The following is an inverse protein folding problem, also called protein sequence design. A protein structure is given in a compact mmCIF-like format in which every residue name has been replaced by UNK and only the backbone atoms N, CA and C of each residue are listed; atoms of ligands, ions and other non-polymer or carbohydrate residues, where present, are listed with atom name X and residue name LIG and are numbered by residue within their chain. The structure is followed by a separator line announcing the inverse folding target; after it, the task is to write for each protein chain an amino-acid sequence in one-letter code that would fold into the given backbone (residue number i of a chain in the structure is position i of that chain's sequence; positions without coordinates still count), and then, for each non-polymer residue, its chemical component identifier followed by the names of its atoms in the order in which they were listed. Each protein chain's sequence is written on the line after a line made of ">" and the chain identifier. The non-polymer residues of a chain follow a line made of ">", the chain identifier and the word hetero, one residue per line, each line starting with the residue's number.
data_IF_049176740821
#
_entry.id   IF_049176740821
#
_cell.length_a   1.000
_cell.length_b   1.000
_cell.length_c   1.000
_cell.angle_alpha   90.00
_cell.angle_beta   90.00
_cell.angle_gamma   90.00
#
_symmetry.space_group_name_H-M   'P 1'
#
loop_
_entity.id
_entity.type
_entity.pdbx_description
1 polymer ?
#
# COMPACT_ATOMS: atom_id res chain seq x y z
N UNK A 1 1.57 24.34 12.69
CA UNK A 1 2.20 25.11 11.55
C UNK A 1 3.16 23.50 10.76
N UNK A 2 2.98 23.92 9.58
CA UNK A 2 4.24 23.44 8.79
C UNK A 2 5.76 24.73 8.84
N UNK A 3 5.84 24.99 9.92
CA UNK A 3 6.94 26.23 9.86
C UNK A 3 7.87 25.29 8.58
N UNK A 4 8.36 26.21 7.66
CA UNK A 4 7.76 27.65 7.42
C UNK A 4 8.21 27.65 5.98
N UNK A 5 8.49 26.45 5.24
CA UNK A 5 8.06 25.23 5.01
C UNK A 5 8.38 24.23 4.22
N UNK A 6 8.77 23.14 4.12
CA UNK A 6 8.03 22.13 3.38
C UNK A 6 8.91 21.70 1.95
N UNK A 7 8.85 20.49 1.45
CA UNK A 7 8.86 19.50 2.60
C UNK A 7 10.56 18.18 2.18
N UNK A 8 10.86 17.62 2.72
CA UNK A 8 12.23 17.02 2.80
C UNK A 8 12.52 15.45 2.12
N UNK A 9 11.04 15.18 1.21
CA UNK A 9 11.45 14.30 0.43
C UNK A 9 10.43 13.47 -0.22
N UNK A 10 10.36 13.47 -1.85
CA UNK A 10 9.72 12.78 -2.67
C UNK A 10 10.74 12.23 -3.88
N UNK A 11 12.07 12.78 -3.92
CA UNK A 11 13.40 12.78 -4.67
C UNK A 11 14.61 12.02 -3.72
N UNK A 12 15.29 13.53 -3.42
CA UNK A 12 14.93 14.94 -3.47
C UNK A 12 15.97 16.12 -3.79
N UNK A 13 15.47 16.77 -4.21
CA UNK A 13 16.40 17.86 -4.74
C UNK A 13 16.84 19.30 -4.10
N UNK A 14 17.97 18.69 -3.20
CA UNK A 14 17.91 19.49 -1.76
C UNK A 14 16.33 20.10 -0.83
N UNK A 15 16.16 18.69 0.27
CA UNK A 15 15.12 18.89 0.90
C UNK A 15 15.50 20.01 2.16
N UNK A 16 14.90 20.85 2.61
CA UNK A 16 14.87 22.86 3.17
C UNK A 16 14.00 22.83 3.92
N UNK A 17 14.06 23.46 4.82
CA UNK A 17 14.96 24.59 5.64
C UNK A 17 14.63 24.76 7.22
N UNK A 18 14.92 25.69 7.87
CA UNK A 18 13.70 25.89 9.40
C UNK A 18 13.19 27.13 9.87
N UNK A 19 12.14 27.16 8.67
CA UNK A 19 11.30 26.79 7.48
C UNK A 19 11.54 25.29 7.35
N UNK A 20 10.97 24.41 7.90
CA UNK A 20 10.67 23.23 8.21
C UNK A 20 12.13 22.04 8.27
N UNK A 21 12.57 21.82 8.88
CA UNK A 21 13.56 21.44 8.84
C UNK A 21 13.93 19.34 9.47
N UNK A 22 15.08 19.02 8.90
CA UNK A 22 15.01 18.04 8.51
C UNK A 22 16.13 17.22 8.79
N UNK A 23 15.84 15.81 9.48
CA UNK A 23 17.06 15.02 10.10
C UNK A 23 17.19 16.00 11.66
N UNK A 24 17.74 16.65 12.36
CA UNK A 24 18.30 17.37 13.64
C UNK A 24 17.87 18.65 13.67
N UNK A 25 17.11 19.50 12.87
CA UNK A 25 16.79 20.71 13.51
C UNK A 25 17.98 21.74 12.94
N UNK A 26 19.03 21.70 12.64
CA UNK A 26 20.11 22.08 12.31
C UNK A 26 19.55 23.25 10.79
N UNK A 27 20.16 23.94 10.96
CA UNK A 27 20.32 24.59 9.14
C UNK A 27 21.43 24.17 8.53
N UNK A 28 21.77 23.67 7.54
CA UNK A 28 22.62 23.24 7.12
C UNK A 28 23.39 21.84 7.59
N UNK A 29 22.71 21.07 8.13
CA UNK A 29 23.25 19.79 8.63
C UNK A 29 23.63 18.64 7.45
N UNK A 30 24.88 18.16 7.85
CA UNK A 30 25.19 16.74 6.61
C UNK A 30 23.92 15.91 7.23
N UNK A 31 23.66 15.67 8.47
CA UNK A 31 23.03 14.61 9.26
C UNK A 31 21.58 13.91 8.29
N UNK A 32 21.39 12.73 8.08
CA UNK A 32 20.57 12.62 7.06
C UNK A 32 18.99 11.00 7.47
N UNK A 33 18.13 10.80 7.77
CA UNK A 33 17.43 9.97 8.00
C UNK A 33 18.34 8.67 7.46
N UNK A 34 18.05 7.52 8.44
CA UNK A 34 18.81 6.40 7.62
C UNK A 34 17.56 5.42 7.02
N UNK A 35 17.87 4.48 6.90
CA UNK A 35 16.82 3.53 5.82
C UNK A 35 15.62 3.53 6.87
N UNK A 36 15.87 3.59 8.32
CA UNK A 36 14.61 3.51 9.01
C UNK A 36 13.94 4.61 9.63
N UNK A 37 13.73 5.51 9.13
CA UNK A 37 13.68 6.99 9.52
C UNK A 37 14.66 7.40 10.98
N UNK A 38 15.81 7.44 11.10
CA UNK A 38 16.53 7.42 12.64
C UNK A 38 17.40 8.59 11.99
N UNK A 39 16.92 10.45 12.29
CA UNK A 39 18.51 10.68 11.84
C UNK A 39 19.76 10.78 12.71
N UNK A 40 20.61 10.74 11.64
CA UNK A 40 22.52 10.36 12.18
C UNK A 40 22.40 8.74 12.48
N UNK A 41 21.20 7.86 12.20
CA UNK A 41 21.00 6.93 12.36
C UNK A 41 21.90 5.90 11.71
N UNK A 42 22.11 4.10 12.44
CA UNK A 42 23.23 3.65 11.89
C UNK A 42 22.93 2.31 11.21
N UNK A 43 21.26 2.65 10.73
CA UNK A 43 20.81 1.13 9.58
C UNK A 43 20.32 0.33 10.66
N UNK A 44 20.40 0.31 12.24
CA UNK A 44 20.18 -1.11 13.42
C UNK A 44 18.53 -1.67 13.42
N UNK A 45 18.35 0.00 13.72
CA UNK A 45 17.02 0.41 13.96
C UNK A 45 15.44 -0.71 13.95
N UNK A 46 15.52 -0.81 12.23
CA UNK A 46 14.68 -1.33 11.65
C UNK A 46 15.06 -2.93 10.44
N UNK A 47 14.09 -3.34 10.14
CA UNK A 47 14.23 -4.74 9.41
C UNK A 47 13.76 -4.41 8.01
N UNK A 48 14.18 -5.18 6.77
CA UNK A 48 14.26 -4.98 5.68
C UNK A 48 12.93 -6.52 5.23
N UNK A 49 12.11 -6.01 5.01
CA UNK A 49 10.76 -6.88 4.71
C UNK A 49 10.88 -7.28 3.28
N UNK A 50 11.07 -8.46 2.72
CA UNK A 50 10.89 -9.04 1.68
C UNK A 50 10.08 -10.31 1.33
N UNK A 51 9.61 -10.56 -0.01
CA UNK A 51 9.23 -11.75 -0.55
C UNK A 51 8.46 -11.93 -1.82
N UNK A 52 8.35 -13.12 -2.42
CA UNK A 52 7.60 -13.23 -3.56
C UNK A 52 6.22 -14.09 -2.78
N UNK A 53 4.97 -13.25 -4.26
CA UNK A 53 3.98 -14.00 -3.80
C UNK A 53 3.55 -14.68 -5.18
N UNK A 54 3.04 -15.56 -5.49
CA UNK A 54 2.58 -16.28 -6.67
C UNK A 54 1.34 -17.43 -6.64
N UNK A 55 0.34 -16.95 -7.39
CA UNK A 55 -0.49 -17.46 -7.20
C UNK A 55 -1.30 -17.46 -9.02
N UNK A 56 -1.71 -18.41 -9.25
CA UNK A 56 -2.90 -18.61 -10.60
C UNK A 56 -4.41 -18.46 -10.52
N UNK A 57 -4.60 -17.42 -10.99
CA UNK A 57 -6.21 -16.95 -11.16
C UNK A 57 -7.02 -17.34 -12.04
N UNK A 58 -8.04 -18.35 -11.88
CA UNK A 58 -8.85 -18.69 -13.04
C UNK A 58 -9.75 -18.29 -13.67
N UNK A 59 -9.84 -16.92 -12.86
CA UNK A 59 -11.18 -15.79 -13.02
C UNK A 59 -10.17 -14.70 -13.22
N UNK A 60 -10.73 -13.37 -13.73
CA UNK A 60 -10.86 -12.02 -13.29
C UNK A 60 -11.35 -11.69 -12.12
N UNK A 61 -10.47 -10.26 -11.98
CA UNK A 61 -10.98 -9.85 -10.21
C UNK A 61 -9.99 -9.40 -9.77
N UNK A 62 -10.37 -8.86 -8.16
CA UNK A 62 -9.00 -8.35 -7.24
C UNK A 62 -8.45 -9.47 -6.48
N UNK A 63 -7.03 -9.68 -6.59
CA UNK A 63 -6.50 -10.60 -5.28
C UNK A 63 -5.86 -10.02 -5.02
N UNK A 64 -5.92 -10.32 -3.03
CA UNK A 64 -4.97 -9.56 -2.07
C UNK A 64 -4.16 -10.27 -1.95
N UNK A 65 -2.49 -9.67 -2.34
CA UNK A 65 -1.69 -10.34 -1.86
C UNK A 65 -0.90 -10.00 -0.54
N UNK A 66 -0.73 -9.03 -0.14
CA UNK A 66 -0.35 -8.91 1.66
C UNK A 66 -1.03 -7.74 1.91
N UNK A 67 -1.42 -7.02 3.46
CA UNK A 67 -1.39 -5.87 4.27
C UNK A 67 0.02 -5.34 4.38
N UNK A 68 0.45 -4.08 4.47
CA UNK A 68 1.52 -3.51 4.71
C UNK A 68 1.66 -2.75 5.53
N UNK A 69 1.98 -2.38 6.96
CA UNK A 69 2.00 -1.86 8.19
C UNK A 69 2.45 -0.21 7.72
N UNK A 70 1.43 0.06 8.61
CA UNK A 70 1.80 1.81 9.21
C UNK A 70 2.70 1.92 9.58
N UNK A 71 3.63 2.47 9.17
CA UNK A 71 5.39 3.31 9.52
C UNK A 71 6.04 2.54 8.50
N UNK A 72 5.91 1.24 7.38
CA UNK A 72 6.47 0.91 6.61
C UNK A 72 6.99 2.56 5.49
N UNK A 73 8.48 2.21 5.32
CA UNK A 73 9.03 3.21 4.58
C UNK A 73 9.92 2.53 3.43
N UNK A 74 10.40 3.15 1.99
CA UNK A 74 10.93 2.13 1.36
C UNK A 74 10.70 1.25 0.19
N UNK A 75 9.09 1.35 0.39
CA UNK A 75 8.57 0.30 -0.36
C UNK A 75 8.80 0.01 -1.75
N UNK A 76 9.11 -1.04 -2.41
CA UNK A 76 9.04 -1.45 -3.66
C UNK A 76 8.36 -3.18 -3.98
N UNK A 77 7.50 -2.59 -5.00
CA UNK A 77 6.61 -3.49 -5.44
C UNK A 77 6.43 -3.61 -7.30
N UNK A 78 7.10 -4.89 -7.62
CA UNK A 78 7.01 -5.30 -8.79
C UNK A 78 6.29 -6.13 -9.20
N UNK A 79 5.53 -6.51 -10.23
CA UNK A 79 5.06 -8.04 -11.06
C UNK A 79 6.37 -7.86 -11.82
N UNK A 80 6.31 -9.46 -12.11
CA UNK A 80 7.32 -10.27 -12.88
C UNK A 80 6.69 -10.47 -14.31
N UNK A 81 7.40 -9.72 -15.22
CA UNK A 81 7.15 -9.91 -16.62
C UNK A 81 5.73 -9.11 -17.18
N UNK A 82 5.90 -8.49 -18.01
CA UNK A 82 4.47 -7.99 -18.67
C UNK A 82 3.29 -8.57 -18.99
N UNK A 83 2.60 -9.18 -17.98
CA UNK A 83 1.29 -9.88 -17.81
C UNK A 83 0.41 -8.77 -17.77
N UNK A 84 -0.67 -9.26 -18.60
CA UNK A 84 -2.13 -8.13 -18.08
C UNK A 84 -2.34 -7.88 -17.04
N UNK A 85 -1.84 -8.06 -15.81
CA UNK A 85 -2.04 -7.87 -14.47
C UNK A 85 -1.64 -6.36 -14.21
N UNK A 86 -2.38 -5.66 -13.42
CA UNK A 86 -2.81 -4.45 -12.46
C UNK A 86 -2.83 -4.59 -11.26
N UNK A 87 -1.09 -3.51 -10.51
CA UNK A 87 -1.18 -3.70 -9.03
C UNK A 87 -2.14 -2.67 -8.77
N UNK A 88 -2.85 -2.82 -7.64
CA UNK A 88 -3.63 -1.87 -6.98
C UNK A 88 -3.58 -1.83 -5.63
N UNK A 89 -4.07 -0.62 -5.11
CA UNK A 89 -3.52 -0.30 -3.70
C UNK A 89 -4.89 0.34 -2.93
N UNK A 90 -5.21 -0.35 -1.80
CA UNK A 90 -5.90 0.42 -1.02
C UNK A 90 -5.93 0.59 0.27
N UNK A 91 -6.49 1.78 0.90
CA UNK A 91 -6.00 2.50 2.40
C UNK A 91 -7.19 1.61 3.19
N UNK A 92 -6.32 0.75 4.34
CA UNK A 92 -6.87 -0.07 5.19
C UNK A 92 -7.86 0.93 6.18
N UNK A 93 -7.53 2.42 6.15
CA UNK A 93 -8.28 2.75 6.85
C UNK A 93 -9.86 3.58 6.54
N UNK A 94 -9.74 3.81 5.67
CA UNK A 94 -10.83 4.57 4.50
C UNK A 94 -11.86 3.19 3.85
N UNK A 95 -11.14 2.16 3.43
CA UNK A 95 -11.18 0.91 2.30
C UNK A 95 -10.94 1.87 0.88
N UNK A 96 -10.85 2.82 0.71
CA UNK A 96 -10.39 3.60 -0.43
C UNK A 96 -9.47 3.14 -1.21
N UNK A 97 -9.45 2.26 -2.48
CA UNK A 97 -9.02 1.92 -3.41
C UNK A 97 -7.95 3.26 -4.28
N UNK A 98 -6.87 3.47 -4.03
CA UNK A 98 -6.30 4.79 -4.45
C UNK A 98 -5.23 4.85 -5.41
N UNK A 99 -4.86 3.63 -5.76
CA UNK A 99 -4.23 3.39 -7.15
C UNK A 99 -4.84 1.69 -8.60
N UNK A 100 -5.21 2.44 -9.20
CA UNK A 100 -5.65 1.83 -10.24
C UNK A 100 -7.56 1.09 -10.29
N UNK A 101 -8.02 1.84 -10.05
CA UNK A 101 -9.58 1.56 -9.47
C UNK A 101 -10.03 1.03 -11.25
N UNK A 102 -11.40 0.55 -11.13
CA UNK A 102 -11.52 -0.28 -11.82
C UNK A 102 -11.78 0.64 -13.49
N UNK A 103 -12.43 1.94 -13.12
CA UNK A 103 -12.46 2.42 -14.59
C UNK A 103 -11.07 3.25 -14.97
N UNK A 104 -10.25 3.17 -13.87
CA UNK A 104 -8.61 4.14 -14.10
C UNK A 104 -7.53 3.16 -15.16
N UNK A 105 -7.27 3.89 -16.25
CA UNK A 105 -6.53 3.62 -16.89
C UNK A 105 -4.86 3.22 -16.16
N UNK A 106 -3.80 2.30 -16.40
CA UNK A 106 -2.57 1.77 -16.25
C UNK A 106 -1.84 2.70 -16.06
N UNK A 107 -1.90 4.13 -16.25
CA UNK A 107 -1.19 4.61 -16.97
C UNK A 107 0.20 5.15 -16.09
N UNK A 108 1.85 4.89 -16.12
CA UNK A 108 2.76 5.38 -15.66
C UNK A 108 2.03 6.84 -14.58
N UNK A 109 2.40 7.18 -13.55
CA UNK A 109 1.76 8.61 -12.62
C UNK A 109 2.50 8.10 -11.16
N UNK A 110 2.60 9.58 -10.65
CA UNK A 110 2.43 9.91 -9.34
C UNK A 110 1.59 9.97 -8.63
N UNK A 111 1.03 9.47 -7.30
CA UNK A 111 -0.32 9.41 -6.96
C UNK A 111 0.37 10.19 -5.52
N UNK A 112 -0.65 11.29 -4.75
CA UNK A 112 0.06 11.44 -3.69
C UNK A 112 -1.41 11.35 -2.46
N UNK A 113 -1.22 10.18 -2.02
CA UNK A 113 -1.93 9.82 -1.09
C UNK A 113 -1.95 10.43 0.21
N UNK A 114 -2.46 10.96 1.12
CA UNK A 114 -2.02 11.50 2.48
C UNK A 114 -0.78 12.24 2.99
N UNK A 115 -0.37 12.79 1.88
CA UNK A 115 1.19 12.98 2.34
C UNK A 115 2.06 11.71 1.90
N UNK A 116 2.48 11.01 1.27
CA UNK A 116 3.13 10.06 0.80
C UNK A 116 3.01 10.02 -1.12
N UNK A 117 4.21 10.27 -1.44
CA UNK A 117 4.23 10.14 -2.79
C UNK A 117 4.15 8.70 -3.45
N UNK A 118 3.63 8.09 -4.00
CA UNK A 118 3.42 6.95 -4.90
C UNK A 118 3.76 7.26 -6.28
N UNK A 119 5.37 6.47 -6.62
CA UNK A 119 5.30 6.40 -8.32
C UNK A 119 5.29 4.92 -8.65
N UNK A 120 3.71 5.22 -9.93
CA UNK A 120 3.39 3.88 -10.26
C UNK A 120 4.25 4.28 -11.78
N UNK A 121 4.75 3.12 -11.70
CA UNK A 121 5.22 3.22 -13.43
C UNK A 121 4.86 1.64 -13.84
N UNK A 122 4.50 1.42 -15.03
CA UNK A 122 3.72 0.58 -15.97
C UNK A 122 4.52 0.29 -17.53
N UNK A 123 5.16 -0.17 -18.10
CA UNK A 123 6.00 -0.77 -19.04
C UNK A 123 5.87 -1.96 -19.54
N UNK A 124 5.82 -2.12 -20.89
CA UNK A 124 6.18 -3.71 -21.76
C UNK A 124 6.97 -4.20 -20.91
N UNK A 125 7.60 -4.42 -20.09
CA UNK A 125 8.83 -4.86 -19.38
C UNK A 125 8.54 -5.57 -18.03
N UNK A 126 7.45 -4.49 -17.46
CA UNK A 126 7.20 -4.30 -15.92
C UNK A 126 6.68 -3.39 -15.42
N UNK A 127 5.58 -3.43 -14.55
CA UNK A 127 4.21 -2.91 -13.73
C UNK A 127 5.34 -2.85 -12.10
N UNK A 128 4.88 -1.57 -11.81
CA UNK A 128 5.84 -1.32 -10.52
C UNK A 128 5.15 0.04 -9.70
N UNK A 129 5.00 -0.14 -8.05
CA UNK A 129 4.50 0.69 -7.32
C UNK A 129 5.88 1.20 -6.37
N UNK A 130 5.98 2.07 -6.00
CA UNK A 130 7.30 2.71 -5.23
C UNK A 130 6.30 3.98 -4.11
N UNK A 131 7.17 3.86 -3.04
CA UNK A 131 7.25 5.00 -2.54
C UNK A 131 8.10 5.09 -1.03
N UNK A 132 8.52 6.17 -0.97
CA UNK A 132 9.70 6.53 -0.08
C UNK A 132 8.94 6.42 1.68
N UNK A 133 7.62 6.70 1.96
CA UNK A 133 6.68 6.65 2.91
C UNK A 133 7.25 7.82 3.72
N UNK A 134 6.97 7.89 5.50
CA UNK A 134 6.38 6.36 6.11
C UNK A 134 5.07 6.71 5.62
N UNK A 135 4.52 5.49 5.96
CA UNK A 135 2.94 5.16 5.66
C UNK A 135 2.00 5.91 6.90
N UNK A 136 1.24 6.59 6.36
CA UNK A 136 0.43 6.97 7.65
C UNK A 136 -0.61 6.24 8.05
N UNK A 137 -0.68 5.20 7.59
CA UNK A 137 -1.99 4.08 7.38
C UNK A 137 -1.60 2.86 6.88
N UNK A 138 -2.88 1.95 7.14
CA UNK A 138 -2.14 0.09 6.42
C UNK A 138 -2.38 0.07 5.60
N UNK A 139 -2.03 -0.56 3.88
CA UNK A 139 -1.79 -0.64 2.67
C UNK A 139 -2.24 -1.58 2.66
N UNK A 140 -3.37 -2.00 1.92
CA UNK A 140 -3.72 -3.49 1.21
C UNK A 140 -2.95 -3.50 -0.45
N UNK A 141 -1.94 -4.36 -0.55
CA UNK A 141 -1.86 -4.56 -1.82
C UNK A 141 -2.48 -5.75 -2.68
N UNK A 142 -3.30 -5.67 -3.42
CA UNK A 142 -3.87 -6.09 -4.57
C UNK A 142 -3.16 -6.45 -6.07
N UNK A 143 -3.86 -7.18 -6.32
CA UNK A 143 -3.31 -7.47 -8.30
C UNK A 143 -5.33 -7.57 -8.89
N UNK A 144 -5.51 -6.88 -9.71
CA UNK A 144 -6.77 -7.08 -10.54
C UNK A 144 -6.00 -8.16 -11.53
N UNK A 145 -6.72 -9.13 -11.95
CA UNK A 145 -6.32 -10.14 -12.78
C UNK A 145 -7.04 -10.04 -13.81
N UNK A 146 -6.44 -10.31 -14.90
CA UNK A 146 -7.16 -10.49 -16.19
C UNK A 146 -6.68 -12.14 -16.84
N UNK A 147 -8.22 -12.86 -17.03
CA UNK A 147 -7.99 -13.87 -18.00
C UNK A 147 -7.33 -15.27 -16.74
N UNK A 148 -7.16 -16.22 -17.32
CA UNK A 148 -6.21 -17.62 -16.53
C UNK A 148 -4.78 -17.04 -17.06
N UNK A 149 -4.05 -16.54 -15.74
CA UNK A 149 -2.96 -16.16 -15.82
C UNK A 149 -2.25 -16.48 -14.59
N UNK A 150 -1.24 -16.26 -14.26
CA UNK A 150 -0.35 -16.59 -12.87
C UNK A 150 0.63 -15.40 -12.78
N UNK A 151 0.01 -15.00 -11.50
CA UNK A 151 0.18 -13.72 -10.75
C UNK A 151 1.35 -13.80 -10.09
N UNK A 152 2.56 -12.77 -9.91
CA UNK A 152 4.02 -13.32 -9.75
C UNK A 152 4.68 -11.89 -9.53
N UNK A 153 3.97 -11.12 -7.81
CA UNK A 153 4.84 -10.33 -7.53
C UNK A 153 5.53 -10.31 -6.19
N UNK A 154 6.95 -9.53 -6.38
CA UNK A 154 7.59 -9.25 -5.48
C UNK A 154 7.27 -8.33 -4.82
N UNK A 155 7.83 -8.04 -3.61
CA UNK A 155 7.79 -6.96 -2.87
C UNK A 155 8.98 -6.52 -1.65
N UNK A 156 9.08 -5.40 -1.42
CA UNK A 156 10.34 -4.92 -0.49
C UNK A 156 9.54 -3.69 0.67
N UNK A 157 9.84 -3.47 1.49
CA UNK A 157 10.08 -2.62 2.41
C UNK A 157 10.95 -2.74 3.78
N UNK A 158 10.73 -1.73 4.35
CA UNK A 158 11.45 -1.31 5.73
C UNK A 158 10.44 -0.84 6.80
N UNK A 159 10.73 -1.60 8.11
CA UNK A 159 9.91 -1.42 9.20
C UNK A 159 10.73 -1.25 10.22
N UNK A 160 10.35 -0.26 11.32
CA UNK A 160 11.39 -0.55 12.44
C UNK A 160 11.12 -1.28 13.47
N UNK A 161 11.82 -1.77 13.93
CA UNK A 161 11.79 -2.86 14.79
C UNK A 161 10.53 -2.68 15.94
N UNK A 162 10.24 -1.19 16.84
CA UNK A 162 9.27 -1.40 17.70
C UNK A 162 7.75 -1.51 17.09
N UNK A 163 7.39 -1.52 15.85
CA UNK A 163 6.58 -1.43 15.08
C UNK A 163 6.14 -2.67 14.41
N UNK A 164 7.16 -3.72 13.95
CA UNK A 164 7.31 -5.25 13.79
C UNK A 164 6.73 -5.62 14.99
N UNK A 165 7.45 -5.70 16.27
CA UNK A 165 7.45 -5.88 17.31
C UNK A 165 5.92 -5.96 18.00
N UNK A 166 5.00 -5.00 17.61
CA UNK A 166 3.69 -4.55 18.12
C UNK A 166 2.71 -5.72 16.57
N UNK A 167 3.14 -5.39 15.93
CA UNK A 167 2.57 -6.70 14.92
C UNK A 167 2.42 -7.56 15.49
N UNK A 168 3.49 -8.27 15.52
CA UNK A 168 4.13 -10.00 15.85
C UNK A 168 3.19 -10.38 16.74
N UNK A 169 2.99 -9.49 18.43
CA UNK A 169 2.42 -9.92 19.26
C UNK A 169 0.64 -9.33 18.80
N UNK A 170 0.06 -9.01 17.66
CA UNK A 170 -1.16 -8.40 17.11
C UNK A 170 -1.54 -9.81 16.46
N UNK A 171 -0.81 -10.18 15.69
CA UNK A 171 -0.82 -11.76 14.75
C UNK A 171 -1.28 -12.74 15.41
N UNK A 172 -0.79 -13.22 16.63
CA UNK A 172 -1.13 -14.58 17.43
C UNK A 172 -2.63 -14.26 17.93
N UNK A 173 -3.67 -13.27 17.39
CA UNK A 173 -5.04 -13.04 17.24
C UNK A 173 -5.95 -13.36 16.63
N UNK A 174 -5.40 -13.29 15.48
CA UNK A 174 -6.41 -13.14 13.99
C UNK A 174 -6.48 -14.28 12.93
N UNK A 175 -6.02 -15.22 13.91
CA UNK A 175 -5.43 -16.65 12.59
C UNK A 175 -6.56 -17.79 12.36
N UNK A 176 -7.71 -16.72 11.92
CA UNK A 176 -8.81 -18.05 11.35
C UNK A 176 -9.72 -16.78 10.58
N UNK A 177 -9.92 -16.39 9.72
CA UNK A 177 -10.89 -15.51 8.49
C UNK A 177 -10.66 -15.17 7.07
N UNK A 178 -11.12 -16.56 6.32
CA UNK A 178 -11.13 -16.78 5.48
C UNK A 178 -12.53 -16.46 4.50
N UNK A 179 -12.83 -14.83 4.22
CA UNK A 179 -13.92 -14.37 3.78
C UNK A 179 -13.97 -14.92 2.27
N UNK A 180 -15.05 -15.62 1.85
CA UNK A 180 -15.87 -15.73 0.59
C UNK A 180 -16.50 -15.17 0.20
N UNK A 181 -16.69 -14.11 -0.62
CA UNK A 181 -18.01 -13.72 -1.28
C UNK A 181 -18.59 -14.42 -2.00
N UNK A 182 -19.86 -14.66 -1.48
CA UNK A 182 -20.86 -15.49 -2.33
C UNK A 182 -21.63 -14.61 -2.52
N UNK A 183 -22.52 -14.35 -3.41
CA UNK A 183 -23.26 -13.65 -4.08
C UNK A 183 -24.89 -14.55 -3.14
N UNK A 184 -25.28 -14.14 -1.91
CA UNK A 184 -26.11 -15.03 -1.28
C UNK A 184 -27.47 -15.02 -2.47
N UNK A 185 -27.98 -15.56 -2.75
CA UNK A 185 -29.11 -15.94 -4.05
C UNK A 185 -30.50 -15.21 -3.15
N UNK A 186 -30.70 -14.27 -4.13
CA UNK A 186 -31.81 -13.50 -3.25
C UNK A 186 -33.20 -14.70 -3.21
N UNK A 187 -33.62 -14.32 -2.15
CA UNK A 187 -35.18 -15.06 -1.83
C UNK A 187 -36.14 -14.46 -2.95
N UNK A 188 -37.09 -14.98 -3.22
CA UNK A 188 -38.51 -14.38 -3.96
C UNK A 188 -38.88 -13.05 -3.05
N UNK A 189 -38.87 -12.16 -4.16
CA UNK A 189 -39.85 -10.80 -3.13
C UNK A 189 -41.34 -11.38 -2.52
N UNK A 190 -41.71 -11.00 -1.43
CA UNK A 190 -42.69 -11.63 -0.80
C UNK A 190 -44.48 -11.00 -1.36
N UNK A 191 -44.21 -9.99 -2.18
CA UNK A 191 -45.04 -9.19 -2.68
C UNK A 191 -44.47 -9.20 -4.18
N UNK A 192 -45.40 -8.73 -5.49
CA UNK A 192 -44.84 -8.47 -6.78
C UNK A 192 -44.78 -6.85 -7.06
N UNK A 193 -45.40 -6.22 -6.15
CA UNK A 193 -45.30 -4.81 -6.00
C UNK A 193 -46.03 -3.77 -4.65
N UNK A 194 -44.74 -2.94 -4.05
CA UNK A 194 -45.52 -2.21 -3.39
C UNK A 194 -45.33 -2.38 -1.64
N UNK A 195 -44.13 -1.29 -1.93
CA UNK A 195 -43.74 -1.20 -0.48
C UNK A 195 -43.32 -1.98 1.00
N UNK A 196 -42.32 -2.97 0.19
CA UNK A 196 -41.82 -3.93 1.03
C UNK A 196 -40.46 -3.29 1.93
N UNK A 197 -40.09 -3.46 3.13
CA UNK A 197 -39.08 -2.75 3.74
C UNK A 197 -38.18 -4.18 3.69
N UNK A 198 -36.78 -3.93 4.16
CA UNK A 198 -36.05 -5.06 4.41
C UNK A 198 -35.26 -5.24 5.52
N UNK A 199 -35.25 -5.81 6.51
CA UNK A 199 -34.23 -5.68 7.66
C UNK A 199 -32.74 -6.22 7.33
N UNK A 200 -31.50 -5.50 7.92
CA UNK A 200 -30.57 -5.57 7.76
C UNK A 200 -30.06 -5.58 9.33
N UNK A 201 -30.10 -7.13 10.21
CA UNK A 201 -29.64 -7.20 11.46
C UNK A 201 -27.79 -7.49 10.96
N UNK A 202 -27.09 -7.03 11.67
CA UNK A 202 -25.73 -6.39 11.64
C UNK A 202 -24.76 -8.20 11.53
#
# INVERSE_FOLDING_TARGET
>A
MVHDGTQCSYGDAHSVCVQGECCDGQIASDQQEDRCGVCGGDNSSCKIIKGNFTRSTKKPGYLKILEIPKGARHLLIQDFKGTPHILALTNQETGHLFLNEEDEPPQSRVVIEKGSAWVYSNTEEQESVQTTGPLKYGVLLMVRSHGDSKVTVSYKYVIQDRLRSSLESNLLQEDAIFYKWALKKWSQCSKPCGGGTTPSEP
#
